data_IF_725434868100
#
_entry.id   IF_725434868100
#
_cell.length_a   1.000
_cell.length_b   1.000
_cell.length_c   1.000
_cell.angle_alpha   90.00
_cell.angle_beta   90.00
_cell.angle_gamma   90.00
#
_symmetry.space_group_name_H-M   'P 1'
#
loop_
_entity.id
_entity.type
_entity.pdbx_description
1 polymer ?
#
# COMPACT_ATOMS: atom_id res chain seq x y z
N UNK A 1 -2.29 13.64 -14.57
CA UNK A 1 -2.16 14.14 -13.33
C UNK A 1 -1.31 15.82 -13.23
N UNK A 2 -1.47 16.63 -13.01
CA UNK A 2 -0.85 17.49 -12.38
C UNK A 2 0.13 17.66 -11.13
N UNK A 3 0.80 18.46 -10.97
CA UNK A 3 2.02 18.36 -9.94
C UNK A 3 2.32 19.94 -9.09
N UNK A 4 2.16 19.37 -8.35
CA UNK A 4 2.95 20.57 -7.32
C UNK A 4 4.39 20.38 -6.81
N UNK A 5 5.82 21.38 -7.14
CA UNK A 5 6.81 21.32 -7.07
C UNK A 5 7.46 21.97 -5.35
N UNK A 6 8.27 21.38 -4.82
CA UNK A 6 9.17 22.42 -3.96
C UNK A 6 10.31 21.84 -4.52
N UNK A 7 11.43 22.69 -4.30
CA UNK A 7 12.54 23.12 -4.83
C UNK A 7 13.38 23.75 -3.91
N UNK A 8 14.33 22.32 -3.01
CA UNK A 8 15.73 23.03 -2.62
C UNK A 8 15.38 23.59 -1.21
N UNK A 9 14.05 23.06 -0.68
CA UNK A 9 13.75 23.76 0.73
C UNK A 9 15.12 23.10 1.65
N UNK A 10 15.77 24.03 2.25
CA UNK A 10 16.98 24.37 3.11
C UNK A 10 16.62 23.80 4.36
N UNK A 11 17.56 22.92 4.81
CA UNK A 11 17.12 22.47 6.29
C UNK A 11 18.35 22.34 6.90
N UNK A 12 18.43 22.56 8.20
CA UNK A 12 19.60 22.22 9.20
C UNK A 12 19.54 20.86 10.39
N UNK A 13 19.98 20.11 9.96
CA UNK A 13 19.47 18.90 10.99
C UNK A 13 20.37 17.61 10.93
N UNK A 14 20.01 17.09 12.02
CA UNK A 14 21.16 16.07 12.62
C UNK A 14 21.48 14.93 12.00
N UNK A 15 21.54 14.38 10.74
CA UNK A 15 21.01 13.28 10.09
C UNK A 15 22.69 12.60 9.78
N UNK A 16 23.44 11.25 10.30
CA UNK A 16 24.23 11.03 9.01
C UNK A 16 24.77 9.75 10.18
N UNK A 17 25.78 9.14 9.72
CA UNK A 17 26.35 7.92 10.36
C UNK A 17 27.47 8.19 11.76
N UNK A 18 28.42 9.36 11.26
CA UNK A 18 29.47 10.13 12.14
C UNK A 18 28.72 10.55 13.14
N UNK A 19 29.27 10.60 14.34
CA UNK A 19 28.67 10.89 15.69
C UNK A 19 29.42 13.11 16.15
N UNK A 20 29.86 13.43 14.75
CA UNK A 20 30.15 14.46 14.59
C UNK A 20 29.28 14.93 13.52
N UNK A 21 28.32 14.22 12.67
CA UNK A 21 27.43 14.93 11.88
C UNK A 21 25.84 14.67 12.41
N UNK A 22 25.73 13.95 13.74
CA UNK A 22 24.85 14.14 14.67
C UNK A 22 24.80 15.04 15.83
N UNK A 23 25.74 15.28 16.22
CA UNK A 23 26.14 16.29 17.12
C UNK A 23 25.80 17.81 16.58
N UNK A 24 27.10 18.14 15.20
CA UNK A 24 27.11 19.50 14.82
C UNK A 24 25.95 19.92 14.06
N UNK A 25 25.16 19.13 13.49
CA UNK A 25 24.24 18.86 12.64
C UNK A 25 24.75 19.24 11.22
N UNK A 26 23.96 19.42 9.63
CA UNK A 26 24.33 19.89 8.27
C UNK A 26 23.56 19.88 8.22
N UNK A 27 23.67 20.80 6.51
CA UNK A 27 22.49 21.48 5.67
C UNK A 27 22.15 20.32 4.53
N UNK A 28 20.81 20.01 4.76
CA UNK A 28 20.35 19.49 3.84
C UNK A 28 19.84 20.02 2.71
N UNK A 29 19.23 19.78 1.31
CA UNK A 29 17.79 20.26 0.46
C UNK A 29 17.16 19.33 0.36
N UNK A 30 15.87 19.61 0.24
CA UNK A 30 14.41 18.37 0.34
C UNK A 30 14.19 19.18 -1.56
N UNK A 31 13.91 18.32 -1.88
CA UNK A 31 13.17 18.55 -3.02
C UNK A 31 11.90 17.56 -3.29
N UNK A 32 11.04 18.03 -3.19
CA UNK A 32 9.71 16.83 -3.84
C UNK A 32 8.72 17.56 -4.81
N UNK A 33 7.78 16.40 -5.10
CA UNK A 33 7.29 16.68 -6.39
C UNK A 33 5.94 15.78 -5.82
N UNK A 34 4.91 16.77 -5.75
CA UNK A 34 3.61 15.62 -5.36
C UNK A 34 2.40 15.81 -6.46
N UNK A 35 2.32 14.94 -6.78
CA UNK A 35 1.44 14.58 -7.83
C UNK A 35 -0.21 14.27 -7.08
N UNK A 36 -1.44 14.98 -8.16
CA UNK A 36 -2.20 15.41 -7.37
C UNK A 36 -3.25 15.61 -8.98
N UNK A 37 -4.51 15.75 -8.73
CA UNK A 37 -5.84 16.76 -9.65
C UNK A 37 -5.81 18.13 -8.81
N UNK A 38 -5.23 18.89 -9.34
CA UNK A 38 -5.47 20.44 -9.86
C UNK A 38 -6.56 20.94 -10.11
N UNK A 39 -7.04 20.30 -10.75
CA UNK A 39 -8.33 20.87 -11.89
C UNK A 39 -9.38 21.55 -11.11
N UNK A 40 -10.34 21.11 -9.95
CA UNK A 40 -11.47 21.34 -9.18
C UNK A 40 -10.89 22.57 -8.34
N UNK A 41 -9.82 22.83 -7.88
CA UNK A 41 -9.04 23.67 -7.20
C UNK A 41 -8.78 25.04 -8.26
N UNK A 42 -8.17 24.51 -9.14
CA UNK A 42 -8.06 25.51 -10.31
C UNK A 42 -9.05 26.57 -11.11
N UNK A 43 -10.36 25.72 -10.84
CA UNK A 43 -11.31 26.13 -11.38
C UNK A 43 -12.34 27.25 -10.60
N UNK A 44 -12.22 26.40 -9.41
CA UNK A 44 -13.08 27.28 -8.44
C UNK A 44 -12.20 27.97 -7.29
N UNK A 45 -11.06 28.11 -7.82
CA UNK A 45 -9.73 29.10 -6.53
C UNK A 45 -10.55 28.66 -5.16
N UNK A 46 -10.05 27.28 -4.88
CA UNK A 46 -10.73 27.13 -3.38
C UNK A 46 -9.62 26.05 -3.12
N UNK A 47 -8.57 26.84 -2.01
CA UNK A 47 -7.87 26.41 -1.19
C UNK A 47 -7.82 24.90 -1.03
N UNK A 48 -9.02 24.75 -0.08
CA UNK A 48 -9.07 23.45 0.46
C UNK A 48 -9.41 22.59 -0.45
N UNK A 49 -9.38 22.32 -1.68
CA UNK A 49 -9.91 21.59 -2.73
C UNK A 49 -8.08 21.05 -3.82
N UNK A 50 -6.95 21.74 -3.00
CA UNK A 50 -5.69 21.72 -3.16
C UNK A 50 -4.78 21.52 -1.77
N UNK A 51 -3.56 20.27 -1.98
CA UNK A 51 -2.46 20.77 -1.12
C UNK A 51 -1.80 22.28 -0.82
N UNK A 52 -2.08 22.37 0.34
CA UNK A 52 -1.00 23.88 1.03
C UNK A 52 0.06 23.09 1.07
N UNK A 53 0.90 23.23 0.46
CA UNK A 53 2.63 23.49 0.07
C UNK A 53 3.19 24.13 1.21
N UNK A 54 2.80 25.25 1.72
CA UNK A 54 3.38 25.84 2.92
C UNK A 54 3.07 24.53 4.06
N UNK A 55 1.68 24.58 4.37
CA UNK A 55 2.10 22.96 5.22
C UNK A 55 2.84 22.05 4.96
N UNK A 56 3.23 21.49 3.74
CA UNK A 56 3.70 20.49 3.77
C UNK A 56 5.34 20.80 3.66
N UNK A 57 5.91 22.10 3.69
CA UNK A 57 7.45 22.46 3.90
C UNK A 57 7.55 22.51 5.43
N UNK A 58 6.59 23.38 6.03
CA UNK A 58 6.47 22.88 7.98
C UNK A 58 6.50 21.59 8.49
N UNK A 59 5.57 20.63 7.47
CA UNK A 59 5.74 19.27 7.92
C UNK A 59 7.02 18.77 7.56
N UNK A 60 7.71 18.91 6.69
CA UNK A 60 9.31 18.31 6.02
C UNK A 60 9.87 18.85 7.14
N UNK A 61 10.30 20.20 7.66
CA UNK A 61 11.23 20.53 8.25
C UNK A 61 10.57 20.37 9.77
N UNK A 62 9.35 20.13 10.34
CA UNK A 62 9.71 19.44 11.34
C UNK A 62 9.89 17.90 11.64
N UNK A 63 9.42 17.35 10.60
CA UNK A 63 10.28 15.58 10.38
C UNK A 63 11.49 15.76 10.52
N UNK A 64 12.29 15.90 9.56
CA UNK A 64 14.04 16.19 9.80
C UNK A 64 14.38 16.82 11.03
N UNK A 65 13.71 18.07 11.46
CA UNK A 65 14.16 18.01 13.50
C UNK A 65 14.00 17.52 14.14
N UNK A 66 12.89 17.14 14.53
CA UNK A 66 12.95 16.45 15.44
C UNK A 66 12.93 14.89 15.46
N UNK A 67 13.22 13.98 14.05
CA UNK A 67 13.80 12.57 13.96
C UNK A 67 15.15 13.08 13.38
N UNK A 68 16.14 11.65 13.71
CA UNK A 68 17.36 11.62 13.56
C UNK A 68 17.65 10.42 13.14
N UNK A 69 17.96 10.21 11.73
CA UNK A 69 18.30 9.17 11.23
C UNK A 69 19.71 8.51 10.71
N UNK A 70 20.04 7.78 10.65
CA UNK A 70 21.81 7.15 10.03
C UNK A 70 21.97 7.55 8.07
N UNK A 71 21.06 7.34 7.58
CA UNK A 71 21.33 7.19 6.57
C UNK A 71 19.70 8.03 5.84
N UNK A 72 19.83 8.39 4.67
CA UNK A 72 19.12 10.30 4.05
C UNK A 72 18.19 9.36 3.15
N UNK A 73 18.36 7.82 2.63
CA UNK A 73 17.84 7.44 2.06
C UNK A 73 16.46 6.92 3.34
N UNK A 74 16.46 6.22 4.97
CA UNK A 74 15.33 6.70 5.65
C UNK A 74 14.69 8.04 5.49
N UNK A 75 15.44 8.81 5.79
CA UNK A 75 15.42 9.99 5.65
C UNK A 75 13.88 10.06 4.39
N UNK A 76 14.08 9.92 3.52
CA UNK A 76 13.67 9.87 1.86
C UNK A 76 12.44 9.17 2.00
N UNK A 77 12.55 7.96 2.64
CA UNK A 77 10.98 6.96 3.10
C UNK A 77 10.30 7.95 3.72
N UNK A 78 10.69 8.46 4.77
CA UNK A 78 10.04 8.75 5.98
C UNK A 78 9.38 9.94 5.50
N UNK A 79 9.69 10.74 5.16
CA UNK A 79 9.41 12.41 4.13
C UNK A 79 7.86 11.88 3.12
N UNK A 80 8.95 10.48 2.38
CA UNK A 80 7.38 10.17 1.29
C UNK A 80 6.07 9.83 2.64
N UNK A 81 6.33 9.28 3.07
CA UNK A 81 5.46 8.11 4.07
C UNK A 81 4.67 9.25 4.59
N UNK A 82 5.48 10.28 5.77
CA UNK A 82 4.50 11.62 6.20
C UNK A 82 3.89 12.34 5.00
N UNK A 83 4.06 12.45 3.91
CA UNK A 83 3.51 13.40 2.77
C UNK A 83 2.25 12.55 2.51
N UNK A 84 2.70 11.41 2.11
CA UNK A 84 1.18 10.07 1.45
C UNK A 84 0.21 10.24 2.31
N UNK A 85 0.48 10.26 3.46
CA UNK A 85 -0.54 10.16 4.86
C UNK A 85 -1.33 11.31 5.40
N UNK A 86 -0.57 12.48 5.60
CA UNK A 86 -0.81 13.86 5.83
C UNK A 86 -1.66 14.10 4.95
N UNK A 87 -2.18 14.47 3.87
CA UNK A 87 -3.30 14.87 2.96
C UNK A 87 -3.85 13.67 1.69
N UNK A 88 -4.67 13.21 1.44
CA UNK A 88 -5.01 12.08 0.72
C UNK A 88 -5.39 12.74 -0.81
N UNK A 89 -4.91 13.85 -0.66
CA UNK A 89 -5.13 14.23 -2.45
C UNK A 89 -3.95 13.83 -2.90
N UNK A 90 -2.96 13.85 -2.38
CA UNK A 90 -1.89 13.12 -3.25
C UNK A 90 -1.89 11.96 -3.22
N UNK A 91 -1.54 11.33 -4.59
CA UNK A 91 -2.00 10.19 -5.13
C UNK A 91 -0.22 9.65 -5.17
N UNK A 92 0.83 10.18 -5.22
CA UNK A 92 2.41 9.84 -5.60
C UNK A 92 2.68 11.11 -5.24
N UNK A 93 4.32 10.89 -4.39
CA UNK A 93 5.03 11.64 -4.13
C UNK A 93 6.77 11.26 -4.64
N UNK A 94 6.69 12.15 -4.97
CA UNK A 94 8.59 11.83 -5.21
C UNK A 94 9.65 12.46 -4.61
N UNK A 95 10.44 12.38 -3.92
CA UNK A 95 11.15 12.43 -2.78
C UNK A 95 12.72 12.73 -2.79
N UNK A 96 13.66 14.00 -3.34
CA UNK A 96 15.00 13.98 -3.18
C UNK A 96 15.64 14.76 -2.14
N UNK A 97 16.22 13.87 -1.13
CA UNK A 97 17.36 14.26 -0.40
C UNK A 97 18.64 14.26 -1.16
N UNK A 98 19.36 16.13 -0.48
CA UNK A 98 20.27 16.21 -0.75
C UNK A 98 21.20 16.57 0.10
N UNK A 99 22.24 15.96 0.00
CA UNK A 99 23.66 16.24 1.51
C UNK A 99 24.92 16.95 0.93
N UNK A 100 24.66 18.18 0.57
CA UNK A 100 26.41 19.15 0.21
C UNK A 100 27.42 19.03 0.81
N UNK A 101 26.98 18.57 1.92
CA UNK A 101 28.39 19.09 3.44
C UNK A 101 28.55 17.14 3.68
N UNK A 102 28.14 15.83 2.71
CA UNK A 102 28.92 15.29 3.34
C UNK A 102 30.48 15.12 3.16
N UNK A 103 30.90 14.20 4.38
CA UNK A 103 32.00 14.10 4.42
C UNK A 103 32.80 13.02 3.74
N UNK A 104 32.73 13.18 2.03
CA UNK A 104 33.33 12.56 1.52
C UNK A 104 35.48 12.72 0.89
N UNK A 105 35.56 14.02 1.18
CA UNK A 105 36.69 13.93 1.17
C UNK A 105 37.68 14.38 0.35
N UNK A 106 36.91 14.64 -0.67
CA UNK A 106 36.58 14.89 -2.45
C UNK A 106 35.90 15.54 -2.99
N UNK A 107 36.25 16.44 -4.01
CA UNK A 107 35.26 17.82 -4.97
C UNK A 107 34.25 17.12 -5.53
N UNK A 108 33.35 17.65 -5.03
CA UNK A 108 31.69 17.17 -5.48
C UNK A 108 31.21 18.26 -5.31
N UNK A 109 29.69 18.26 -5.98
CA UNK A 109 28.71 19.40 -5.38
C UNK A 109 27.52 18.93 -4.79
N UNK A 110 27.06 17.87 -4.72
CA UNK A 110 26.46 16.98 -3.83
C UNK A 110 26.15 15.76 -4.12
N UNK A 111 25.52 14.77 -2.97
CA UNK A 111 25.08 13.57 -3.07
C UNK A 111 23.69 13.75 -2.84
N UNK A 112 23.04 12.73 -3.97
CA UNK A 112 21.46 12.67 -3.49
C UNK A 112 20.95 11.73 -3.36
N UNK A 113 19.18 10.99 -2.83
CA UNK A 113 18.95 9.96 -2.46
C UNK A 113 17.67 10.30 -3.58
N UNK A 114 16.99 10.15 -4.18
CA UNK A 114 15.80 10.43 -4.76
C UNK A 114 14.72 8.92 -4.84
N UNK A 115 13.46 8.76 -4.61
CA UNK A 115 12.80 7.66 -4.25
C UNK A 115 11.23 8.56 -4.70
N UNK A 116 10.47 7.71 -4.93
CA UNK A 116 9.27 7.65 -5.07
C UNK A 116 8.42 6.96 -5.07
N UNK A 117 7.18 6.94 -4.27
CA UNK A 117 6.35 6.38 -3.97
C UNK A 117 5.09 6.66 -4.33
N UNK A 118 3.71 6.06 -4.20
CA UNK A 118 2.34 6.09 -4.70
C UNK A 118 1.48 5.21 -3.77
N UNK A 119 0.31 5.93 -3.78
CA UNK A 119 -0.79 5.09 -3.37
C UNK A 119 -0.92 3.88 -4.27
N UNK A 120 -1.52 2.92 -4.07
CA UNK A 120 -1.27 1.23 -4.88
C UNK A 120 -2.94 0.81 -4.97
N UNK A 121 -3.66 0.77 -5.52
CA UNK A 121 -4.87 -0.22 -5.79
C UNK A 121 -4.92 -1.56 -5.76
N UNK A 122 -5.56 -2.34 -4.58
CA UNK A 122 -5.47 -3.24 -4.36
C UNK A 122 -6.38 -4.01 -3.56
N UNK A 123 -6.48 -5.36 -4.52
CA UNK A 123 -7.81 -6.44 -4.05
C UNK A 123 -7.15 -7.55 -3.40
N UNK A 124 -7.78 -7.83 -2.35
CA UNK A 124 -7.47 -9.02 -1.26
C UNK A 124 -8.72 -9.77 -1.01
N UNK A 125 -8.88 -10.93 -1.15
CA UNK A 125 -9.45 -12.22 -0.85
C UNK A 125 -9.78 -12.64 1.01
N UNK A 126 -10.98 -12.62 1.67
CA UNK A 126 -11.03 -12.99 2.84
C UNK A 126 -11.54 -14.01 3.18
N UNK A 127 -10.97 -14.62 3.63
CA UNK A 127 -11.44 -16.28 4.12
C UNK A 127 -11.69 -16.50 5.96
N UNK A 128 -12.55 -17.28 5.83
CA UNK A 128 -12.49 -17.96 7.13
C UNK A 128 -12.95 -19.30 7.26
N UNK A 129 -12.75 -20.23 7.66
CA UNK A 129 -13.65 -21.76 8.15
C UNK A 129 -13.58 -22.40 10.01
N UNK A 130 -12.96 -21.24 10.85
CA UNK A 130 -12.71 -21.83 12.24
C UNK A 130 -13.03 -21.24 13.11
N UNK A 131 -13.89 -21.44 14.39
CA UNK A 131 -14.13 -20.45 15.12
C UNK A 131 -15.46 -18.79 14.87
N UNK A 132 -15.25 -18.44 15.66
CA UNK A 132 -16.19 -16.81 15.04
C UNK A 132 -15.66 -16.86 13.67
N UNK A 133 -16.08 -17.43 12.66
CA UNK A 133 -15.51 -17.14 11.10
C UNK A 133 -15.66 -15.23 10.83
N UNK A 134 -16.76 -14.98 10.80
CA UNK A 134 -17.73 -13.69 10.91
C UNK A 134 -16.39 -12.52 11.46
N UNK A 135 -16.18 -13.03 13.37
CA UNK A 135 -15.41 -12.18 13.87
C UNK A 135 -14.34 -11.54 13.29
N UNK A 136 -13.25 -12.98 12.75
CA UNK A 136 -11.82 -12.93 12.41
C UNK A 136 -11.90 -11.96 11.42
N UNK A 137 -12.97 -12.28 10.32
CA UNK A 137 -12.91 -11.37 9.19
C UNK A 137 -13.41 -9.73 8.85
N UNK A 138 -14.18 -9.60 10.25
CA UNK A 138 -14.22 -8.65 10.56
C UNK A 138 -12.78 -7.62 11.63
N UNK A 139 -12.67 -8.27 12.32
CA UNK A 139 -11.17 -7.68 12.87
C UNK A 139 -9.87 -7.91 12.18
N UNK A 140 -10.01 -8.80 11.40
CA UNK A 140 -8.97 -8.24 9.84
C UNK A 140 -8.97 -6.85 8.75
N UNK A 141 -10.32 -6.82 9.04
CA UNK A 141 -10.87 -5.55 7.98
C UNK A 141 -10.48 -4.41 8.87
N UNK A 142 -10.69 -4.31 10.12
CA UNK A 142 -10.38 -3.21 11.52
C UNK A 142 -9.23 -3.11 11.71
N UNK A 143 -8.35 -3.96 11.73
CA UNK A 143 -6.85 -4.10 11.77
C UNK A 143 -6.08 -3.11 10.29
N UNK A 144 -6.77 -3.85 9.26
CA UNK A 144 -6.03 -3.09 7.87
C UNK A 144 -6.38 -1.67 7.89
N UNK A 145 -7.71 -1.41 8.65
CA UNK A 145 -8.15 0.18 8.13
C UNK A 145 -7.30 1.17 9.59
N UNK A 146 -6.79 0.18 10.53
CA UNK A 146 -6.38 1.36 11.51
C UNK A 146 -5.00 1.12 10.94
N UNK A 147 -4.16 0.16 9.68
CA UNK A 147 -3.14 0.77 9.80
C UNK A 147 -2.72 1.78 8.67
N UNK A 148 -1.76 2.85 8.89
CA UNK A 148 -1.98 4.04 8.70
C UNK A 148 -1.32 4.37 6.97
N UNK A 149 -0.50 3.28 6.52
CA UNK A 149 -0.45 2.88 4.98
C UNK A 149 -1.44 2.35 3.91
N UNK A 150 -2.66 2.16 5.03
CA UNK A 150 -3.71 1.54 4.19
C UNK A 150 -5.52 2.44 4.16
N UNK A 151 -5.82 2.52 3.25
CA UNK A 151 -7.14 2.73 3.49
C UNK A 151 -8.29 1.87 2.73
N UNK A 152 -9.30 1.39 3.66
CA UNK A 152 -10.20 0.29 3.24
C UNK A 152 -11.10 1.11 2.55
N UNK A 153 -11.53 0.43 1.04
CA UNK A 153 -12.66 1.68 0.17
C UNK A 153 -13.96 0.74 0.18
N UNK A 154 -13.60 -0.43 0.09
CA UNK A 154 -15.20 -0.99 0.32
C UNK A 154 -14.81 -2.45 0.72
N UNK A 155 -15.62 -3.19 1.12
CA UNK A 155 -15.58 -4.28 1.67
C UNK A 155 -16.73 -5.53 0.91
N UNK A 156 -16.72 -6.82 0.57
CA UNK A 156 -18.26 -7.25 -0.22
C UNK A 156 -18.94 -7.92 1.24
N UNK A 157 -20.13 -8.37 0.36
CA UNK A 157 -21.05 -9.12 1.46
C UNK A 157 -20.02 -10.40 1.35
N UNK A 158 -20.44 -11.31 2.88
CA UNK A 158 -19.98 -12.25 3.05
C UNK A 158 -20.66 -13.38 2.67
N UNK A 159 -20.09 -13.96 1.65
CA UNK A 159 -20.99 -15.35 1.09
C UNK A 159 -19.90 -16.86 1.80
N UNK A 160 -20.95 -17.40 1.79
CA UNK A 160 -20.43 -18.81 2.81
C UNK A 160 -21.16 -20.27 1.75
N UNK A 161 -19.48 -20.65 1.65
CA UNK A 161 -19.21 -21.81 0.58
C UNK A 161 -19.31 -23.19 1.58
N UNK A 162 -19.08 -24.18 0.91
CA UNK A 162 -18.25 -25.42 0.79
C UNK A 162 -16.82 -25.10 0.48
N UNK A 163 -15.80 -25.98 1.06
CA UNK A 163 -14.48 -25.91 1.62
C UNK A 163 -14.17 -26.52 -0.08
N UNK A 164 -12.96 -25.92 -0.11
CA UNK A 164 -12.20 -26.23 -1.32
C UNK A 164 -11.19 -27.24 -1.03
N UNK A 165 -11.03 -28.15 -2.33
CA UNK A 165 -10.38 -29.50 -2.16
C UNK A 165 -10.95 -30.72 -1.14
N UNK A 166 -10.02 -31.58 -1.05
CA UNK A 166 -10.03 -32.75 -0.58
C UNK A 166 -10.54 -33.48 1.01
N UNK A 167 -10.35 -31.99 1.81
CA UNK A 167 -10.82 -32.38 3.28
C UNK A 167 -11.82 -32.22 3.70
N UNK A 168 -12.36 -32.43 4.69
CA UNK A 168 -13.51 -32.86 5.15
C UNK A 168 -13.21 -31.37 6.37
N UNK A 169 -13.94 -30.29 5.93
CA UNK A 169 -14.04 -29.20 7.09
C UNK A 169 -15.38 -28.18 7.13
N UNK A 170 -15.32 -27.55 8.21
CA UNK A 170 -16.41 -26.56 8.11
C UNK A 170 -16.41 -25.94 6.72
N UNK A 171 -17.72 -25.41 6.56
CA UNK A 171 -18.18 -24.46 5.66
C UNK A 171 -17.55 -22.79 5.90
N UNK A 172 -16.72 -22.61 4.71
CA UNK A 172 -16.07 -21.11 4.38
C UNK A 172 -16.92 -20.09 4.31
N UNK A 173 -16.81 -18.74 5.36
CA UNK A 173 -17.29 -17.41 4.86
C UNK A 173 -15.79 -16.76 4.23
N UNK A 174 -15.80 -16.56 2.92
CA UNK A 174 -15.41 -15.80 1.24
C UNK A 174 -16.43 -14.22 1.37
N UNK A 175 -14.87 -13.43 1.17
CA UNK A 175 -15.65 -12.21 0.61
C UNK A 175 -13.90 -11.58 0.06
N UNK A 176 -14.18 -10.49 -0.14
CA UNK A 176 -13.09 -9.48 -1.20
C UNK A 176 -13.13 -7.93 -0.39
N UNK A 177 -12.46 -7.94 -0.22
CA UNK A 177 -11.71 -6.21 0.36
C UNK A 177 -10.78 -5.36 -0.93
N UNK A 178 -11.17 -3.82 -1.14
CA UNK A 178 -10.40 -3.35 -1.96
C UNK A 178 -10.29 -2.06 -0.68
N UNK A 179 -9.00 -1.89 -0.76
CA UNK A 179 -8.20 -1.31 -0.62
C UNK A 179 -7.25 -0.09 -1.25
N UNK A 180 -6.49 0.97 -0.77
CA UNK A 180 -5.35 1.52 -1.31
C UNK A 180 -4.68 1.49 -0.23
N UNK A 181 -3.11 1.35 -0.64
CA UNK A 181 -2.30 1.01 0.11
C UNK A 181 -1.20 2.20 -0.53
N UNK A 182 -0.02 2.36 0.45
CA UNK A 182 1.42 2.71 -0.24
C UNK A 182 2.69 1.86 0.61
N UNK A 183 2.38 0.39 0.73
CA UNK A 183 3.40 -0.34 0.76
C UNK A 183 3.02 -1.39 -0.36
N UNK A 184 4.53 -1.75 -0.62
CA UNK A 184 5.13 -2.62 -1.93
C UNK A 184 4.27 -4.03 -1.70
N UNK A 185 3.87 -5.28 -2.49
CA UNK A 185 3.20 -6.11 -2.84
C UNK A 185 3.86 -6.55 -1.51
N UNK A 186 5.02 -6.76 -1.53
CA UNK A 186 5.83 -7.89 -0.12
C UNK A 186 5.53 -7.49 1.14
N UNK A 187 5.59 -5.83 1.40
CA UNK A 187 5.11 -5.40 2.25
C UNK A 187 4.00 -5.45 3.02
N UNK A 188 2.90 -5.56 2.25
CA UNK A 188 1.45 -5.92 2.11
C UNK A 188 1.37 -7.26 2.56
N UNK A 189 2.28 -8.31 1.71
CA UNK A 189 1.64 -9.51 2.33
C UNK A 189 1.90 -9.70 3.95
N UNK A 190 3.53 -9.02 4.11
CA UNK A 190 3.62 -9.45 5.38
C UNK A 190 2.76 -8.45 6.40
N UNK A 191 2.38 -7.50 6.19
CA UNK A 191 1.12 -7.31 7.05
C UNK A 191 0.35 -7.84 6.95
N UNK A 192 -0.67 -9.16 5.75
CA UNK A 192 -1.47 -9.95 5.56
C UNK A 192 -1.11 -11.17 6.76
N UNK A 193 -0.18 -11.51 6.68
CA UNK A 193 0.49 -12.65 7.19
C UNK A 193 0.45 -12.03 8.84
N UNK A 194 1.00 -11.20 9.17
CA UNK A 194 0.77 -10.87 10.98
C UNK A 194 -0.67 -10.72 11.10
N UNK A 195 -1.46 -10.62 10.50
CA UNK A 195 -2.95 -10.04 10.89
C UNK A 195 -3.39 -11.56 11.30
N UNK A 196 -2.96 -12.25 10.05
CA UNK A 196 -3.75 -14.23 9.96
C UNK A 196 -2.65 -14.55 11.30
N UNK A 197 -1.17 -14.53 11.97
CA UNK A 197 -1.07 -15.04 13.21
C UNK A 197 -1.30 -14.60 13.96
N UNK A 198 -1.94 -12.95 14.26
CA UNK A 198 -2.46 -12.47 15.55
C UNK A 198 -3.83 -13.04 15.95
N UNK A 199 -4.77 -13.74 14.61
CA UNK A 199 -5.80 -14.14 14.60
C UNK A 199 -5.40 -16.30 14.69
N UNK A 200 -4.58 -16.42 15.14
CA UNK A 200 -4.31 -17.66 15.22
C UNK A 200 -4.19 -18.50 14.31
N UNK A 201 -3.68 -18.18 13.07
CA UNK A 201 -3.73 -19.40 11.52
C UNK A 201 -2.23 -19.88 11.93
N UNK A 202 -2.43 -21.35 12.16
CA UNK A 202 -1.39 -22.60 12.36
C UNK A 202 -1.17 -23.01 10.64
N UNK A 203 0.12 -23.25 10.00
CA UNK A 203 0.06 -23.65 8.94
C UNK A 203 0.34 -24.98 8.72
N UNK A 204 -0.07 -26.01 9.52
CA UNK A 204 -0.09 -27.22 9.35
C UNK A 204 -0.32 -28.44 8.31
N UNK A 205 -1.22 -28.31 7.47
CA UNK A 205 -2.10 -28.90 6.53
C UNK A 205 -1.68 -27.79 5.02
N UNK A 206 -1.73 -28.28 3.81
CA UNK A 206 -1.99 -27.33 2.87
C UNK A 206 -3.45 -27.62 2.97
N UNK A 207 -4.15 -26.59 2.61
CA UNK A 207 -5.68 -26.81 2.45
C UNK A 207 -6.06 -26.51 3.55
N UNK A 208 -5.43 -27.14 5.13
CA UNK A 208 -6.26 -27.50 5.92
C UNK A 208 -7.24 -26.06 6.61
N UNK A 209 -7.77 -26.34 7.49
CA UNK A 209 -9.11 -25.75 8.11
C UNK A 209 -7.68 -24.12 8.81
N UNK A 210 -8.43 -23.03 8.68
CA UNK A 210 -7.80 -22.05 9.52
C UNK A 210 -8.18 -20.69 9.96
N UNK A 211 -8.52 -19.97 10.90
CA UNK A 211 -8.96 -18.85 11.27
C UNK A 211 -9.23 -17.93 10.60
N UNK A 212 -8.51 -17.14 9.84
CA UNK A 212 -7.92 -16.49 8.93
C UNK A 212 -7.00 -16.38 7.49
N UNK A 213 -7.54 -16.23 6.40
CA UNK A 213 -6.80 -16.40 4.87
C UNK A 213 -7.16 -14.85 4.46
N UNK A 214 -6.06 -14.29 4.06
CA UNK A 214 -5.77 -13.24 3.30
C UNK A 214 -4.83 -13.47 1.95
N UNK A 215 -5.68 -12.96 1.24
CA UNK A 215 -4.73 -13.36 -0.12
C UNK A 215 -4.86 -12.13 -1.35
N UNK A 216 -3.49 -11.88 -1.75
CA UNK A 216 -3.40 -10.47 -2.42
C UNK A 216 -3.96 -11.01 -3.98
N UNK A 217 -4.85 -10.84 -4.04
CA UNK A 217 -5.94 -11.08 -5.75
C UNK A 217 -4.99 -10.28 -6.58
N UNK A 218 -5.29 -8.99 -6.79
CA UNK A 218 -4.63 -8.00 -7.92
C UNK A 218 -4.27 -6.93 -7.17
N UNK A 219 -3.16 -6.35 -7.85
CA UNK A 219 -2.36 -5.08 -7.29
C UNK A 219 -2.10 -4.33 -8.54
N UNK A 220 -2.29 -3.22 -8.59
CA UNK A 220 -2.50 -2.02 -9.27
C UNK A 220 -3.01 -2.77 -11.25
N UNK A 221 -1.67 -2.91 -12.02
CA UNK A 221 -2.25 -3.74 -12.81
C UNK A 221 -0.76 -4.61 -13.24
N UNK A 222 0.12 -4.30 -12.18
CA UNK A 222 1.27 -5.89 -11.97
C UNK A 222 0.74 -7.21 -12.24
N UNK A 223 2.15 -7.50 -12.77
CA UNK A 223 2.24 -8.71 -13.05
C UNK A 223 3.69 -9.67 -12.43
N UNK A 224 3.43 -10.02 -11.69
CA UNK A 224 4.50 -10.54 -10.75
C UNK A 224 4.49 -12.23 -10.39
N UNK A 225 5.10 -12.68 -10.09
CA UNK A 225 5.60 -14.09 -10.62
C UNK A 225 6.90 -14.77 -10.23
N UNK A 226 6.85 -14.11 -8.48
CA UNK A 226 7.83 -15.07 -7.62
C UNK A 226 7.11 -16.25 -7.00
N UNK A 227 8.59 -16.86 -5.74
CA UNK A 227 7.68 -18.36 -5.56
C UNK A 227 7.35 -18.01 -4.32
N UNK A 228 7.20 -16.60 -3.82
CA UNK A 228 6.56 -16.51 -2.30
C UNK A 228 5.27 -15.26 -2.73
N UNK A 229 5.51 -15.18 -3.68
CA UNK A 229 4.37 -14.10 -4.34
C UNK A 229 3.91 -14.12 -5.68
N UNK A 230 2.84 -14.23 -5.96
CA UNK A 230 2.30 -14.49 -7.34
C UNK A 230 1.00 -13.47 -7.90
N UNK A 231 1.25 -12.56 -8.50
CA UNK A 231 0.24 -11.28 -8.60
C UNK A 231 -0.11 -11.32 -10.26
N UNK A 232 -1.66 -11.44 -10.74
CA UNK A 232 -2.44 -11.70 -9.95
C UNK A 232 -2.38 -12.99 -9.50
N UNK A 233 -3.10 -13.27 -8.36
CA UNK A 233 -3.54 -14.52 -7.55
C UNK A 233 -3.60 -15.98 -8.52
N UNK A 234 -2.68 -16.56 -8.63
CA UNK A 234 -2.81 -17.37 -10.22
C UNK A 234 -3.84 -18.14 -10.53
N UNK A 235 -4.99 -18.68 -9.53
CA UNK A 235 -6.02 -19.38 -9.37
C UNK A 235 -7.49 -18.30 -8.91
N UNK A 236 -7.40 -17.10 -9.00
CA UNK A 236 -8.14 -16.37 -8.89
C UNK A 236 -9.56 -16.26 -9.81
N UNK A 237 -8.92 -16.73 -11.16
CA UNK A 237 -10.47 -16.93 -12.14
C UNK A 237 -10.69 -17.95 -12.24
N UNK A 238 -10.41 -19.22 -11.77
CA UNK A 238 -11.41 -20.44 -11.88
C UNK A 238 -12.10 -20.74 -10.05
N UNK A 239 -12.66 -19.74 -9.29
CA UNK A 239 -12.71 -19.30 -8.42
C UNK A 239 -14.36 -18.61 -8.01
N UNK A 240 -15.23 -19.30 -7.61
CA UNK A 240 -16.62 -18.56 -7.92
C UNK A 240 -16.84 -17.76 -6.75
N UNK A 241 -16.33 -18.58 -5.57
CA UNK A 241 -16.08 -18.09 -4.24
C UNK A 241 -15.37 -16.45 -3.94
N UNK A 242 -14.34 -16.19 -5.08
CA UNK A 242 -13.16 -15.34 -5.08
C UNK A 242 -14.23 -14.19 -6.24
N UNK A 243 -14.60 -15.00 -7.13
CA UNK A 243 -15.17 -13.97 -7.95
C UNK A 243 -16.10 -13.54 -7.91
N UNK A 244 -17.19 -13.74 -7.16
CA UNK A 244 -18.18 -13.48 -6.73
C UNK A 244 -18.58 -12.03 -5.93
N UNK A 245 -17.37 -12.26 -5.09
CA UNK A 245 -17.13 -10.86 -4.21
C UNK A 245 -16.52 -9.85 -5.06
N UNK A 246 -15.74 -10.24 -5.69
CA UNK A 246 -14.75 -9.16 -6.82
C UNK A 246 -15.46 -8.99 -7.70
N UNK A 247 -17.14 -9.31 -7.96
CA UNK A 247 -17.97 -8.65 -9.49
C UNK A 247 -18.86 -7.37 -8.42
N UNK A 248 -19.01 -7.82 -6.97
CA UNK A 248 -19.72 -6.75 -6.31
C UNK A 248 -18.85 -5.56 -5.97
N UNK A 249 -17.51 -5.72 -6.08
CA UNK A 249 -16.96 -4.65 -5.41
C UNK A 249 -16.01 -3.58 -6.54
N UNK A 250 -15.96 -4.55 -7.80
CA UNK A 250 -15.32 -4.27 -8.80
C UNK A 250 -15.39 -4.50 -10.16
N UNK A 251 -16.97 -4.98 -10.50
CA UNK A 251 -17.44 -5.47 -11.57
C UNK A 251 -16.29 -5.07 -13.05
N UNK A 252 -15.65 -3.89 -13.01
CA UNK A 252 -14.98 -4.01 -14.47
C UNK A 252 -13.74 -3.87 -14.44
N UNK A 253 -13.02 -4.32 -13.42
CA UNK A 253 -11.74 -4.11 -12.69
C UNK A 253 -11.14 -5.77 -13.96
N UNK A 254 -10.26 -4.96 -14.90
CA UNK A 254 -9.66 -5.72 -15.86
C UNK A 254 -8.36 -6.81 -15.28
N UNK A 255 -8.67 -8.24 -15.47
CA UNK A 255 -7.62 -9.18 -15.13
C UNK A 255 -6.54 -8.42 -15.94
N UNK A 256 -5.11 -8.82 -15.80
CA UNK A 256 -3.99 -7.66 -16.03
C UNK A 256 -3.60 -9.11 -17.53
N UNK A 257 -3.43 -10.03 -16.80
CA UNK A 257 -3.17 -11.20 -17.97
C UNK A 257 -4.02 -11.22 -18.94
N UNK A 258 -5.57 -12.07 -18.22
CA UNK A 258 -6.56 -12.24 -19.18
C UNK A 258 -7.13 -11.28 -20.42
N UNK A 259 -7.24 -9.71 -19.57
CA UNK A 259 -7.46 -8.61 -20.21
C UNK A 259 -8.73 -8.49 -19.94
N UNK A 260 -10.17 -9.94 -19.71
CA UNK A 260 -10.90 -9.43 -19.12
C UNK A 260 -11.76 -8.81 -17.62
N UNK A 261 -12.58 -8.24 -17.62
CA UNK A 261 -13.24 -7.75 -16.79
C UNK A 261 -13.95 -8.88 -15.54
N UNK A 262 -13.76 -8.89 -14.36
CA UNK A 262 -14.59 -9.72 -13.28
C UNK A 262 -15.68 -10.42 -13.68
N UNK A 263 -16.70 -9.83 -13.99
CA UNK A 263 -17.98 -9.93 -14.58
C UNK A 263 -17.90 -10.90 -15.32
N UNK A 264 -17.15 -10.56 -17.07
CA UNK A 264 -16.54 -11.81 -17.84
C UNK A 264 -15.93 -12.80 -17.68
N UNK A 265 -15.11 -12.75 -16.25
CA UNK A 265 -14.52 -14.18 -16.32
C UNK A 265 -15.21 -14.75 -14.63
N UNK A 266 -16.26 -14.43 -14.85
CA UNK A 266 -17.60 -14.81 -13.54
C UNK A 266 -18.02 -15.44 -14.44
N UNK A 267 -18.92 -14.75 -15.57
CA UNK A 267 -19.93 -15.52 -16.79
C UNK A 267 -18.97 -16.79 -17.67
N UNK A 268 -17.77 -16.41 -17.41
CA UNK A 268 -16.92 -17.66 -18.37
C UNK A 268 -17.29 -18.86 -17.63
N UNK A 269 -16.83 -18.73 -16.39
CA UNK A 269 -16.68 -20.40 -15.28
C UNK A 269 -17.73 -20.57 -14.89
N UNK A 270 -19.11 -19.57 -14.90
CA UNK A 270 -20.46 -20.38 -14.58
C UNK A 270 -20.86 -21.12 -15.65
N UNK A 271 -21.00 -20.25 -16.95
CA UNK A 271 -21.09 -20.91 -18.10
C UNK A 271 -19.93 -20.96 -19.40
N UNK A 272 -19.40 -22.14 -19.05
CA UNK A 272 -18.18 -22.85 -19.86
C UNK A 272 -18.83 -23.06 -20.57
N UNK A 273 -18.75 -22.41 -22.76
CA UNK A 273 -19.21 -22.91 -23.31
C UNK A 273 -18.44 -24.42 -23.97
#
# INVERSE_FOLDING_TARGET
MDCIKIENLEIFANHGVFPEETKLGQKFQISCVLSLDTREAGKTDDLNKSVNYGTICHLIKKEMEEHTFMLIEAVAEHLADVILTFDTCVREVEVEVKKPWAPIGLPLDTVSVKIRRKWHEVYVALGSNMGDKRGYIKQAVEKIKDTKNCRVECVSELLETEPYGEVEQDRFLNGALKLWTTFGPKELLERLHEIEQEAGRERLIHWGPRTLDLDILLYDDEVIGENELCIPHLDMQNRQFVLEPMVEIAPYKRHPVYGKTMKELLEDLISPN
#
